data_IF_894359558545
#
_entry.id   IF_894359558545
#
_cell.length_a   1.000
_cell.length_b   1.000
_cell.length_c   1.000
_cell.angle_alpha   90.00
_cell.angle_beta   90.00
_cell.angle_gamma   90.00
#
_symmetry.space_group_name_H-M   'P 1'
#
loop_
_entity.id
_entity.type
_entity.pdbx_description
1 polymer ?
#
# COMPACT_ATOMS: atom_id res chain seq x y z
N UNK A 1 3.07 -36.19 -31.74
CA UNK A 1 3.78 -34.78 -32.10
C UNK A 1 2.29 -33.62 -30.95
N UNK A 2 2.98 -33.33 -30.26
CA UNK A 2 2.86 -32.62 -29.20
C UNK A 2 1.47 -31.49 -29.67
N UNK A 3 0.36 -31.59 -29.10
CA UNK A 3 -0.41 -30.84 -28.71
C UNK A 3 -0.16 -29.49 -27.71
N UNK A 4 -0.25 -28.27 -28.67
CA UNK A 4 0.10 -26.48 -28.32
C UNK A 4 -0.90 -26.39 -27.58
N UNK A 5 -1.58 -26.05 -25.72
CA UNK A 5 -2.37 -25.56 -25.57
C UNK A 5 -2.31 -24.12 -25.44
N UNK A 6 -2.76 -23.43 -25.94
CA UNK A 6 -2.89 -21.90 -25.79
C UNK A 6 -3.66 -21.58 -24.33
N UNK A 7 -2.80 -21.10 -23.19
CA UNK A 7 -3.07 -20.83 -22.44
C UNK A 7 -3.79 -19.26 -22.39
N UNK A 8 -4.93 -18.85 -22.39
CA UNK A 8 -5.63 -17.62 -22.45
C UNK A 8 -5.56 -16.99 -20.87
N UNK A 9 -4.70 -15.93 -21.27
CA UNK A 9 -4.18 -14.59 -19.66
C UNK A 9 -5.32 -13.54 -20.01
N UNK A 10 -6.36 -13.87 -18.58
CA UNK A 10 -7.05 -13.13 -18.70
C UNK A 10 -6.35 -11.85 -17.91
N UNK A 11 -6.36 -10.80 -18.52
CA UNK A 11 -6.42 -9.76 -18.45
C UNK A 11 -7.72 -9.13 -17.61
N UNK A 12 -7.46 -8.58 -16.24
CA UNK A 12 -8.08 -8.35 -15.18
C UNK A 12 -8.34 -6.84 -15.34
N UNK A 13 -9.24 -6.33 -15.63
CA UNK A 13 -9.58 -4.26 -15.50
C UNK A 13 -9.12 -3.87 -14.28
N UNK A 14 -7.85 -3.11 -14.54
CA UNK A 14 -7.52 -2.08 -13.21
C UNK A 14 -8.89 -0.78 -13.74
N UNK A 15 -8.94 -0.81 -12.58
CA UNK A 15 -10.07 0.78 -12.24
C UNK A 15 -9.07 2.15 -12.99
N UNK A 16 -9.56 2.16 -14.47
CA UNK A 16 -8.99 3.51 -14.67
C UNK A 16 -8.67 4.81 -13.59
N UNK A 17 -7.83 5.29 -12.91
CA UNK A 17 -7.55 6.15 -12.43
C UNK A 17 -7.54 7.43 -13.77
N UNK A 18 -8.17 8.22 -13.52
CA UNK A 18 -8.86 9.81 -14.47
C UNK A 18 -7.46 10.35 -14.18
N UNK A 19 -6.68 10.14 -14.60
CA UNK A 19 -5.16 10.98 -15.00
C UNK A 19 -4.32 11.08 -15.78
N UNK A 20 -3.82 11.63 -16.56
CA UNK A 20 -2.61 11.34 -18.09
C UNK A 20 -1.50 10.74 -16.32
N UNK A 21 -1.02 9.45 -16.96
CA UNK A 21 0.63 9.43 -16.36
C UNK A 21 1.15 9.68 -17.04
N UNK A 22 2.79 10.86 -16.18
CA UNK A 22 3.77 11.43 -16.37
C UNK A 22 4.82 10.53 -16.55
N UNK A 23 4.80 9.39 -15.55
CA UNK A 23 6.06 8.56 -15.83
C UNK A 23 5.42 7.48 -14.77
N UNK A 24 6.58 6.25 -15.09
CA UNK A 24 6.14 5.12 -14.80
C UNK A 24 7.49 4.97 -14.48
N UNK A 25 8.00 4.33 -13.12
CA UNK A 25 9.65 4.05 -12.16
C UNK A 25 8.87 2.89 -11.74
N UNK A 26 9.82 1.94 -11.78
CA UNK A 26 10.13 0.77 -11.55
C UNK A 26 11.79 0.54 -10.85
N UNK A 27 11.38 -0.62 -9.44
CA UNK A 27 12.83 -0.93 -8.69
C UNK A 27 12.18 -2.39 -8.59
N UNK A 28 13.51 -3.03 -8.36
CA UNK A 28 13.33 -5.00 -8.28
C UNK A 28 14.53 -4.76 -7.54
N UNK A 29 14.25 -5.74 -6.28
CA UNK A 29 15.07 -5.89 -5.52
C UNK A 29 15.15 -7.59 -4.91
N UNK A 30 16.38 -8.32 -4.76
CA UNK A 30 15.72 -9.75 -4.05
C UNK A 30 15.48 -10.46 -2.58
N UNK A 31 14.32 -10.47 -2.55
CA UNK A 31 13.85 -10.56 -1.37
C UNK A 31 14.50 -11.43 0.07
N UNK A 32 15.77 -12.41 -0.78
CA UNK A 32 16.73 -12.85 0.34
C UNK A 32 17.70 -12.21 0.98
N UNK A 33 17.59 -11.90 2.71
CA UNK A 33 17.51 -11.29 3.31
C UNK A 33 17.18 -9.88 4.10
N UNK A 34 15.79 -10.00 3.16
CA UNK A 34 15.24 -8.67 4.07
C UNK A 34 14.29 -9.60 5.17
N UNK A 35 14.11 -8.83 5.88
CA UNK A 35 12.89 -8.82 7.02
C UNK A 35 12.11 -8.36 6.87
N UNK A 36 11.93 -7.08 6.35
CA UNK A 36 10.61 -6.28 5.94
C UNK A 36 10.85 -4.71 5.07
N UNK A 37 9.76 -4.23 4.53
CA UNK A 37 9.60 -2.92 3.46
C UNK A 37 9.34 -2.08 4.23
N UNK A 38 9.79 -1.20 4.14
CA UNK A 38 8.96 0.20 4.87
C UNK A 38 8.60 1.27 3.36
N UNK A 39 7.50 1.49 2.77
CA UNK A 39 6.83 2.44 1.61
C UNK A 39 6.57 3.61 2.35
N UNK A 40 7.47 4.76 1.86
CA UNK A 40 7.25 5.95 2.22
C UNK A 40 6.34 6.71 1.35
N UNK A 41 5.07 7.06 1.25
CA UNK A 41 4.38 7.99 0.05
C UNK A 41 4.06 9.46 0.68
N UNK A 42 3.98 10.06 -0.56
CA UNK A 42 3.35 11.34 0.03
C UNK A 42 1.85 11.85 0.21
N UNK A 43 1.35 11.68 -1.21
CA UNK A 43 0.32 11.97 -1.85
C UNK A 43 -0.29 10.71 -3.51
N UNK A 44 -1.53 10.08 -2.43
CA UNK A 44 -1.53 9.21 -3.93
C UNK A 44 -2.20 7.70 -3.25
N UNK A 45 -2.27 6.39 -4.15
CA UNK A 45 -2.31 5.40 -3.41
C UNK A 45 -0.95 4.21 -3.26
N UNK A 46 -1.30 3.42 -2.13
CA UNK A 46 0.04 2.88 -1.94
C UNK A 46 -0.84 1.25 -1.93
N UNK A 47 -0.20 0.06 -3.02
CA UNK A 47 -0.70 -1.34 -2.94
C UNK A 47 0.40 -2.28 -2.46
N UNK A 48 0.42 -2.59 -1.42
CA UNK A 48 0.95 -3.69 -1.11
C UNK A 48 0.70 -4.94 -0.92
N UNK A 49 0.42 -6.12 -1.96
CA UNK A 49 0.28 -7.17 -2.24
C UNK A 49 1.39 -8.53 -1.80
N UNK A 50 1.22 -9.31 -0.99
CA UNK A 50 1.93 -10.48 -1.33
C UNK A 50 1.83 -11.27 -3.08
N UNK A 51 3.39 -11.68 -3.10
CA UNK A 51 3.34 -12.34 -4.39
C UNK A 51 3.84 -13.94 -4.17
N UNK A 52 3.56 -14.52 -4.99
CA UNK A 52 4.65 -16.03 -4.49
C UNK A 52 5.80 -15.82 -5.24
N UNK A 53 6.47 -15.09 -5.59
CA UNK A 53 8.00 -14.71 -5.87
C UNK A 53 8.65 -14.58 -4.50
N UNK A 54 9.92 -15.00 -4.93
CA UNK A 54 11.17 -14.00 -3.81
C UNK A 54 12.05 -12.68 -3.47
N UNK A 55 11.14 -12.06 -4.51
CA UNK A 55 11.86 -10.61 -4.87
C UNK A 55 10.89 -9.86 -4.74
N UNK A 56 11.38 -8.56 -3.87
CA UNK A 56 10.15 -7.43 -3.88
C UNK A 56 10.80 -6.40 -5.41
N UNK A 57 9.23 -6.08 -6.10
CA UNK A 57 8.96 -6.07 -7.08
C UNK A 57 8.37 -4.60 -6.84
N UNK A 58 8.31 -3.28 -7.39
CA UNK A 58 7.91 -1.81 -7.11
C UNK A 58 7.67 -1.43 -8.03
N UNK A 59 6.76 -0.62 -8.49
CA UNK A 59 6.18 0.06 -9.61
C UNK A 59 5.76 1.45 -9.02
N UNK A 60 5.76 2.47 -9.86
CA UNK A 60 5.55 3.77 -9.21
C UNK A 60 5.06 4.36 -10.30
N UNK A 61 3.81 4.69 -10.57
CA UNK A 61 3.14 5.95 -11.51
C UNK A 61 2.78 7.08 -10.92
N UNK A 62 3.20 7.79 -11.69
CA UNK A 62 3.12 9.52 -11.68
C UNK A 62 2.06 10.21 -12.38
N UNK A 63 0.61 10.32 -11.75
CA UNK A 63 0.08 10.63 -12.51
C UNK A 63 -0.84 12.24 -12.11
N UNK A 64 -1.04 13.14 -13.30
CA UNK A 64 -1.69 14.48 -12.52
C UNK A 64 -2.94 14.52 -12.79
N UNK A 65 -3.81 14.81 -11.19
CA UNK A 65 -4.75 15.01 -11.08
C UNK A 65 -5.18 16.17 -11.48
N UNK A 66 -6.61 16.64 -12.76
CA UNK A 66 -6.59 17.90 -13.14
C UNK A 66 -5.79 18.52 -13.86
N UNK A 67 -6.27 18.83 -14.98
CA UNK A 67 -5.87 19.78 -16.21
C UNK A 67 -6.80 20.11 -17.63
N UNK A 68 -7.02 20.86 -17.55
CA UNK A 68 -7.45 21.01 -19.45
C UNK A 68 -6.37 20.81 -20.15
N UNK A 69 -6.54 20.69 -21.69
CA UNK A 69 -5.82 20.45 -22.94
C UNK A 69 -5.08 21.84 -22.89
N UNK A 70 -4.30 22.57 -21.98
CA UNK A 70 -3.13 23.92 -21.91
C UNK A 70 -2.56 23.60 -20.85
N UNK A 71 -2.09 22.13 -20.61
CA UNK A 71 -1.51 21.72 -19.44
C UNK A 71 0.49 22.24 -19.00
N UNK A 72 0.48 22.94 -17.94
CA UNK A 72 1.47 23.24 -17.28
C UNK A 72 2.50 22.32 -17.75
N UNK A 73 3.64 22.83 -18.49
CA UNK A 73 4.91 22.19 -18.86
C UNK A 73 5.77 22.31 -17.49
N UNK A 74 5.15 23.05 -16.13
CA UNK A 74 6.25 22.18 -15.09
C UNK A 74 6.00 21.44 -14.34
N UNK A 75 4.24 20.87 -14.39
CA UNK A 75 4.01 19.46 -13.77
C UNK A 75 5.25 18.02 -14.47
N UNK A 76 5.60 18.06 -15.73
CA UNK A 76 5.87 16.98 -16.48
C UNK A 76 7.49 16.95 -16.00
N UNK A 77 7.99 18.58 -16.24
CA UNK A 77 9.44 18.45 -15.71
C UNK A 77 9.83 17.90 -14.44
N UNK A 78 8.62 18.41 -13.31
CA UNK A 78 8.57 17.97 -11.93
C UNK A 78 9.09 16.30 -11.68
N UNK A 79 8.14 15.82 -12.75
CA UNK A 79 7.72 14.32 -12.94
C UNK A 79 9.43 13.67 -13.29
N UNK A 80 9.87 14.00 -14.02
CA UNK A 80 10.76 13.93 -14.85
C UNK A 80 12.07 13.47 -13.96
N UNK A 81 12.09 14.55 -12.72
CA UNK A 81 13.61 14.69 -11.85
C UNK A 81 13.13 13.53 -10.67
N UNK A 82 11.79 13.04 -10.52
CA UNK A 82 11.38 12.21 -9.53
C UNK A 82 11.97 10.75 -9.92
N UNK A 83 12.97 10.33 -8.69
CA UNK A 83 13.34 8.43 -8.46
C UNK A 83 12.82 7.76 -7.79
N UNK A 84 12.84 6.41 -7.88
CA UNK A 84 12.77 5.85 -6.68
C UNK A 84 13.85 6.03 -5.50
N UNK A 85 14.44 6.27 -5.05
CA UNK A 85 15.05 6.23 -3.80
C UNK A 85 15.76 4.80 -2.77
N UNK A 86 15.88 3.96 -3.32
CA UNK A 86 15.92 2.38 -1.99
C UNK A 86 17.03 2.99 -1.15
N UNK A 87 16.67 2.47 0.21
CA UNK A 87 17.51 2.33 1.42
C UNK A 87 17.55 1.27 1.71
N UNK A 88 18.83 0.73 2.31
CA UNK A 88 18.95 -0.95 2.85
C UNK A 88 19.58 -0.96 4.02
N UNK A 89 19.02 -1.09 5.35
CA UNK A 89 19.77 -1.31 6.29
C UNK A 89 18.88 -2.37 7.48
N UNK A 90 20.10 -2.96 8.06
CA UNK A 90 19.55 -4.23 8.17
C UNK A 90 18.46 -5.18 8.20
N UNK A 91 18.62 -5.24 7.20
CA UNK A 91 17.41 -6.38 6.37
C UNK A 91 15.93 -5.32 6.33
N UNK A 92 16.05 -3.80 6.31
CA UNK A 92 14.70 -3.31 6.16
C UNK A 92 15.16 -2.58 4.96
N UNK A 93 14.12 -2.56 3.61
CA UNK A 93 14.11 -2.03 2.53
C UNK A 93 13.42 -1.31 2.20
N UNK A 94 13.91 0.12 2.83
CA UNK A 94 12.57 1.54 2.75
C UNK A 94 12.86 2.11 1.71
N UNK A 95 11.56 2.44 1.06
CA UNK A 95 11.26 2.94 -0.28
C UNK A 95 10.78 4.45 -0.39
N UNK A 96 11.25 5.51 -1.16
CA UNK A 96 10.52 6.65 -1.19
C UNK A 96 11.24 7.30 -2.51
N UNK A 97 9.88 8.23 -2.67
CA UNK A 97 10.72 9.44 -4.00
C UNK A 97 11.62 10.67 -3.84
N UNK A 98 12.24 10.80 -4.53
CA UNK A 98 13.14 12.15 -4.60
C UNK A 98 13.17 12.68 -6.00
N UNK A 99 13.11 13.75 -5.88
CA UNK A 99 12.88 15.09 -4.18
C UNK A 99 11.63 14.73 -4.38
N UNK A 100 10.94 15.32 -2.93
CA UNK A 100 9.58 15.02 -1.89
C UNK A 100 9.13 16.35 -2.77
N UNK A 101 8.30 15.70 -3.28
CA UNK A 101 7.26 17.04 -3.45
C UNK A 101 5.76 16.95 -2.44
N UNK A 102 5.74 18.31 -1.88
CA UNK A 102 5.25 18.52 -0.57
C UNK A 102 4.09 19.36 -1.33
N UNK A 103 2.71 19.39 -1.89
CA UNK A 103 1.75 20.57 -1.16
C UNK A 103 1.72 20.87 -2.93
N UNK A 104 2.76 20.82 -3.71
CA UNK A 104 2.87 21.96 -5.18
C UNK A 104 2.53 21.48 -6.30
N UNK A 105 2.66 20.25 -6.06
CA UNK A 105 2.28 19.35 -7.30
C UNK A 105 0.97 18.73 -7.98
N UNK A 106 0.08 18.81 -8.56
CA UNK A 106 -0.84 18.39 -9.37
C UNK A 106 -0.69 16.57 -9.54
N UNK A 107 0.27 16.26 -8.58
CA UNK A 107 1.21 14.84 -8.81
C UNK A 107 0.33 14.12 -7.52
N UNK A 108 -0.15 12.72 -8.08
CA UNK A 108 -0.39 11.52 -7.19
C UNK A 108 0.65 10.30 -7.89
N UNK A 109 0.52 9.72 -6.80
CA UNK A 109 1.70 8.56 -6.06
C UNK A 109 0.83 7.17 -6.37
N UNK A 110 1.22 6.74 -7.32
CA UNK A 110 0.70 5.42 -7.46
C UNK A 110 1.78 4.16 -6.64
N UNK A 111 1.62 3.65 -6.03
CA UNK A 111 2.86 2.90 -5.63
C UNK A 111 2.37 1.21 -5.60
N UNK A 112 2.71 0.41 -6.44
CA UNK A 112 1.89 -0.74 -6.54
C UNK A 112 3.42 -1.71 -5.65
N UNK A 113 3.31 -2.20 -5.13
CA UNK A 113 4.57 -3.32 -4.80
C UNK A 113 4.27 -4.53 -3.68
N UNK A 114 4.89 -5.35 -4.71
CA UNK A 114 4.77 -7.22 -4.63
C UNK A 114 5.66 -7.39 -3.91
N UNK A 115 5.75 -8.18 -2.91
CA UNK A 115 6.93 -8.49 -1.96
C UNK A 115 6.45 -10.47 -1.42
N UNK A 116 7.44 -10.83 -1.14
CA UNK A 116 6.51 -12.17 -0.16
C UNK A 116 6.06 -11.80 0.72
N UNK A 117 5.13 -13.24 0.99
CA UNK A 117 4.22 -13.26 1.81
C UNK A 117 4.82 -12.79 3.17
N UNK A 118 5.47 -13.38 3.37
CA UNK A 118 6.56 -13.56 5.08
C UNK A 118 7.12 -12.06 5.29
N UNK A 119 6.94 -11.66 4.41
CA UNK A 119 7.83 -10.21 4.49
C UNK A 119 7.03 -9.50 5.58
N UNK A 120 7.50 -8.34 6.68
CA UNK A 120 7.07 -7.73 7.48
C UNK A 120 6.74 -6.39 6.31
N UNK A 121 5.39 -5.78 6.72
CA UNK A 121 5.09 -4.37 5.72
C UNK A 121 4.63 -2.97 6.34
N UNK A 122 5.38 -2.35 6.30
CA UNK A 122 5.31 -0.83 7.07
C UNK A 122 5.00 0.31 5.62
N UNK A 123 3.91 0.84 6.27
CA UNK A 123 3.54 1.99 4.66
C UNK A 123 3.54 3.35 5.31
N UNK A 124 4.17 4.46 5.33
CA UNK A 124 3.35 5.52 5.67
C UNK A 124 2.56 6.49 4.72
N UNK A 125 1.39 7.02 5.01
CA UNK A 125 1.41 7.65 3.46
C UNK A 125 0.35 8.99 3.98
N UNK A 126 0.80 10.17 3.52
CA UNK A 126 0.50 11.82 4.11
C UNK A 126 -1.17 11.58 3.34
N UNK A 127 -1.58 11.48 2.48
CA UNK A 127 -2.33 11.69 1.73
C UNK A 127 -3.13 10.70 1.45
N UNK A 128 -4.50 10.06 0.66
CA UNK A 128 -4.60 9.20 0.29
C UNK A 128 -4.72 8.09 0.62
N UNK A 129 -4.88 6.76 0.24
CA UNK A 129 -5.25 5.38 0.36
C UNK A 129 -4.63 3.94 0.60
N UNK A 130 -4.72 3.40 1.54
CA UNK A 130 -3.81 2.28 1.60
C UNK A 130 -4.04 1.25 1.46
N UNK A 131 -3.84 0.19 0.49
CA UNK A 131 -4.01 -1.24 0.51
C UNK A 131 -2.95 -2.71 0.93
N UNK A 132 -3.14 -3.23 2.05
CA UNK A 132 -2.75 -4.23 2.27
C UNK A 132 -2.70 -5.63 1.86
N UNK A 133 -2.75 -6.52 0.67
CA UNK A 133 -3.43 -7.95 0.60
C UNK A 133 -2.41 -9.49 0.59
N UNK A 134 -3.07 -9.91 1.53
CA UNK A 134 -2.34 -11.41 1.71
C UNK A 134 -1.23 -11.32 2.51
N UNK A 135 -1.00 -10.32 3.15
CA UNK A 135 1.06 -10.55 3.43
C UNK A 135 0.62 -10.92 5.10
N UNK A 136 1.62 -11.99 5.17
CA UNK A 136 1.70 -13.04 6.72
C UNK A 136 2.61 -12.45 7.61
N UNK A 137 3.41 -11.45 6.94
CA UNK A 137 4.49 -10.85 7.85
C UNK A 137 3.73 -9.62 8.82
N UNK A 138 4.46 -9.14 10.15
CA UNK A 138 4.02 -7.91 10.29
C UNK A 138 3.31 -7.14 9.49
N UNK A 139 2.60 -6.38 9.91
CA UNK A 139 1.87 -5.30 9.04
C UNK A 139 1.60 -4.07 9.68
N UNK A 140 1.98 -2.79 9.53
CA UNK A 140 2.13 -1.95 9.95
C UNK A 140 1.57 -0.66 9.04
N UNK A 141 0.72 -0.06 9.22
CA UNK A 141 0.01 1.29 8.38
C UNK A 141 -0.46 2.32 8.92
N UNK A 142 0.38 3.51 8.63
CA UNK A 142 0.01 4.75 8.95
C UNK A 142 -0.44 6.01 8.24
N UNK A 143 -1.32 6.40 8.00
CA UNK A 143 -2.00 6.92 6.89
C UNK A 143 -2.54 8.64 7.41
N UNK A 144 -2.05 9.76 7.32
CA UNK A 144 -2.49 11.22 7.55
C UNK A 144 -4.15 11.50 7.03
N UNK A 145 -4.47 11.73 5.92
CA UNK A 145 -5.68 11.70 5.46
C UNK A 145 -5.89 10.43 4.50
N UNK A 146 -7.21 9.71 4.41
CA UNK A 146 -7.51 8.67 3.40
C UNK A 146 -7.98 7.10 4.61
N UNK A 147 -8.12 6.62 3.60
CA UNK A 147 -8.41 5.22 4.04
C UNK A 147 -7.88 4.30 4.11
N UNK A 148 -7.19 2.83 5.19
CA UNK A 148 -6.64 1.65 4.89
C UNK A 148 -7.73 0.51 5.01
N UNK A 149 -7.61 -0.65 4.13
CA UNK A 149 -7.69 -1.85 4.12
C UNK A 149 -6.68 -2.57 3.82
N UNK A 150 -6.76 -3.73 5.17
CA UNK A 150 -6.18 -4.55 5.17
C UNK A 150 -6.19 -5.97 4.98
N UNK A 151 -6.29 -7.20 3.97
CA UNK A 151 -6.83 -8.16 3.78
C UNK A 151 -5.70 -9.53 3.95
N UNK A 152 -6.00 -10.46 4.82
CA UNK A 152 -5.16 -11.43 5.08
C UNK A 152 -5.47 -12.54 5.41
N UNK A 153 -4.71 -13.79 5.82
CA UNK A 153 -4.81 -14.95 6.05
C UNK A 153 -5.17 -14.79 7.70
N UNK A 154 -6.43 -15.17 8.62
CA UNK A 154 -6.33 -15.22 9.79
C UNK A 154 -5.94 -15.95 10.94
N UNK A 155 -5.39 -17.01 10.23
CA UNK A 155 -4.38 -17.98 10.96
C UNK A 155 -3.08 -17.05 10.59
N UNK A 156 -2.17 -16.12 10.60
CA UNK A 156 -1.21 -15.54 10.53
C UNK A 156 -0.92 -14.49 11.10
N UNK A 157 -2.05 -13.96 11.91
CA UNK A 157 -1.87 -12.67 12.93
C UNK A 157 -2.61 -13.27 14.18
N UNK A 158 -1.98 -13.18 15.31
CA UNK A 158 -2.09 -13.02 16.76
C UNK A 158 -2.44 -11.36 17.51
N UNK A 159 -2.16 -10.53 16.93
CA UNK A 159 -2.59 -9.17 17.72
C UNK A 159 -3.03 -8.27 16.43
N UNK A 160 -4.63 -7.70 16.77
CA UNK A 160 -4.62 -6.61 15.71
C UNK A 160 -5.30 -5.73 16.42
N UNK A 161 -4.82 -4.45 15.92
CA UNK A 161 -5.09 -3.18 16.55
C UNK A 161 -5.71 -2.11 15.51
N UNK A 162 -6.58 -1.43 15.64
CA UNK A 162 -6.74 -0.02 14.23
C UNK A 162 -7.32 1.04 15.02
N UNK A 163 -7.32 1.76 14.61
CA UNK A 163 -7.10 3.69 15.32
C UNK A 163 -7.53 3.89 14.04
N UNK A 164 -8.67 5.20 14.27
CA UNK A 164 -9.12 6.18 13.46
C UNK A 164 -9.03 7.52 14.21
N UNK A 165 -8.67 8.50 13.55
CA UNK A 165 -8.80 9.74 14.80
C UNK A 165 -10.39 10.27 14.21
N UNK A 166 -10.90 10.45 13.32
CA UNK A 166 -12.10 10.94 12.63
C UNK A 166 -12.17 9.74 11.39
N UNK A 167 -13.39 8.79 11.70
CA UNK A 167 -13.67 7.98 10.96
C UNK A 167 -13.95 6.58 11.80
N UNK A 168 -14.40 5.60 11.01
CA UNK A 168 -14.75 4.22 11.68
C UNK A 168 -13.27 3.19 11.40
N UNK A 169 -13.49 2.38 12.47
CA UNK A 169 -12.92 1.08 12.26
C UNK A 169 -13.58 -0.08 12.32
N UNK A 170 -12.89 -0.94 11.60
CA UNK A 170 -14.25 -2.07 11.08
C UNK A 170 -12.99 -3.47 11.16
N UNK A 171 -13.05 -4.21 12.22
CA UNK A 171 -12.37 -5.46 12.00
C UNK A 171 -13.40 -6.66 11.42
N UNK A 172 -13.13 -7.86 10.69
CA UNK A 172 -14.11 -8.83 10.12
C UNK A 172 -13.06 -10.28 9.94
N UNK A 173 -13.36 -10.90 10.98
CA UNK A 173 -12.80 -12.42 10.81
C UNK A 173 -13.46 -13.53 10.61
N UNK A 174 -12.98 -14.76 10.69
CA UNK A 174 -13.83 -15.80 10.86
C UNK A 174 -14.80 -15.72 11.84
N UNK A 175 -14.33 -15.32 13.07
CA UNK A 175 -15.00 -15.77 14.60
C UNK A 175 -16.23 -14.34 14.75
N UNK A 176 -16.25 -13.47 13.39
CA UNK A 176 -16.95 -12.12 13.33
C UNK A 176 -16.75 -10.86 13.37
N UNK A 177 -17.71 -10.18 13.30
CA UNK A 177 -17.45 -8.65 12.93
C UNK A 177 -17.27 -7.96 14.16
N UNK A 178 -16.09 -6.98 13.83
CA UNK A 178 -15.98 -5.87 15.70
C UNK A 178 -16.16 -4.71 14.61
N UNK A 179 -16.80 -3.45 15.78
CA UNK A 179 -17.13 -2.41 15.13
C UNK A 179 -16.35 -1.97 16.33
N UNK A 180 -14.73 0.02 15.94
CA UNK A 180 -14.72 0.64 16.59
C UNK A 180 -15.29 1.14 17.64
N UNK A 181 -14.75 1.43 18.98
CA UNK A 181 -15.60 2.34 19.77
C UNK A 181 -15.42 3.69 19.99
N UNK A 182 -15.90 4.97 20.24
CA UNK A 182 -15.44 5.89 20.13
C UNK A 182 -16.49 7.14 19.65
N UNK A 183 -16.21 8.19 20.30
CA UNK A 183 -17.27 9.32 20.05
C UNK A 183 -16.85 10.30 18.36
N UNK A 184 -15.27 10.79 18.44
CA UNK A 184 -14.91 11.20 17.38
C UNK A 184 -13.94 10.02 16.58
N UNK A 185 -13.45 9.84 17.33
CA UNK A 185 -12.25 8.49 16.46
C UNK A 185 -12.86 7.46 17.36
N UNK A 186 -12.49 6.30 16.05
CA UNK A 186 -12.97 4.97 16.61
C UNK A 186 -11.40 3.98 16.89
N UNK A 187 -11.35 3.50 17.85
CA UNK A 187 -10.12 2.42 18.16
C UNK A 187 -10.90 0.72 18.42
N UNK A 188 -10.39 -0.14 17.55
CA UNK A 188 -10.46 -1.65 18.40
C UNK A 188 -9.40 -2.32 18.56
N UNK A 189 -9.21 -3.70 19.06
CA UNK A 189 -8.29 -4.26 19.24
C UNK A 189 -8.95 -6.02 18.58
N UNK A 190 -8.25 -6.37 18.56
CA UNK A 190 -9.01 -7.90 18.24
C UNK A 190 -7.86 -8.63 18.09
N UNK A 191 -7.68 -10.37 18.54
CA UNK A 191 -6.91 -11.52 18.51
C UNK A 191 -7.31 -12.58 17.19
N UNK A 192 -6.20 -13.24 17.05
CA UNK A 192 -6.14 -14.36 16.32
C UNK A 192 -5.19 -15.45 16.55
N UNK A 193 -5.51 -16.39 15.76
CA UNK A 193 -4.54 -17.88 16.21
C UNK A 193 -3.13 -17.53 16.04
N UNK A 194 -2.25 -16.70 15.08
CA UNK A 194 -1.48 -16.39 14.56
C UNK A 194 -0.31 -15.51 15.05
N UNK A 195 0.97 -15.65 14.86
CA UNK A 195 2.04 -14.89 15.59
C UNK A 195 2.36 -13.14 15.18
N UNK A 196 1.93 -13.01 13.90
CA UNK A 196 1.98 -11.88 13.33
C UNK A 196 1.01 -10.83 13.59
N UNK A 197 1.48 -9.21 13.82
CA UNK A 197 0.73 -8.69 14.24
C UNK A 197 -0.03 -7.18 13.01
N UNK A 198 -0.96 -6.90 13.29
CA UNK A 198 -1.07 -6.02 12.65
C UNK A 198 -1.91 -4.65 13.27
N UNK A 199 -1.29 -3.61 12.97
CA UNK A 199 -1.34 -2.22 13.20
C UNK A 199 -1.53 -0.97 12.61
N UNK A 200 -3.10 -0.57 12.63
CA UNK A 200 -3.63 0.10 10.96
C UNK A 200 -4.02 1.87 11.90
N UNK A 201 -3.16 2.55 11.43
CA UNK A 201 -3.61 4.11 12.16
C UNK A 201 -4.16 5.01 11.40
N UNK A 202 -5.15 6.02 11.00
CA UNK A 202 -5.47 6.77 9.85
C UNK A 202 -5.89 7.89 10.81
N UNK A 203 -5.48 8.96 10.09
CA UNK A 203 -5.38 10.06 11.20
C UNK A 203 -6.90 10.75 10.76
N UNK A 204 -7.76 10.98 9.14
CA UNK A 204 -8.95 10.78 9.28
C UNK A 204 -9.25 9.94 8.37
N UNK A 205 -10.22 9.41 7.94
CA UNK A 205 -10.18 8.48 7.63
C UNK A 205 -10.83 6.98 7.74
N UNK A 206 -11.07 5.66 7.03
CA UNK A 206 -11.69 4.49 7.42
C UNK A 206 -10.88 3.56 7.84
N UNK A 207 -10.66 2.61 8.54
CA UNK A 207 -9.30 1.69 8.70
C UNK A 207 -10.49 0.17 8.77
N UNK A 208 -10.80 -0.29 7.62
CA UNK A 208 -10.91 -1.34 7.31
C UNK A 208 -10.45 -2.60 7.48
N UNK A 209 -9.82 -3.52 8.57
CA UNK A 209 -9.05 -4.59 8.11
C UNK A 209 -10.21 -5.92 7.95
N UNK A 210 -10.00 -6.87 7.02
CA UNK A 210 -10.59 -8.05 6.93
C UNK A 210 -9.90 -9.37 6.66
N UNK A 211 -9.94 -10.29 7.84
CA UNK A 211 -8.78 -11.50 7.88
C UNK A 211 -10.08 -12.52 7.44
N UNK A 212 -9.47 -13.46 6.81
CA UNK A 212 -10.09 -14.73 6.26
C UNK A 212 -9.70 -16.08 6.61
#
# INVERSE_FOLDING_TARGET
MRRLVLALLALLAAAAATGETLRSLSYTHPGAGLSAITVKGGIGEVEILAAAGTEVVVSVDLTRKGGGLFGDRQSARDADAIEIEPRLAGGELTLRLKPEHRGDAHLSERWTVRVPAALAATVHLGVGDVSVLDVTGDVRVQVGVGDVRIEGPFNSFGEIRAASGVGDATLRTPQGRTEGTGFIGHTLSGHGPGASTVHADAGVGDVTIRLR
#
